data_IF_401759049271
#
_entry.id   IF_401759049271
#
_cell.length_a   1.000
_cell.length_b   1.000
_cell.length_c   1.000
_cell.angle_alpha   90.00
_cell.angle_beta   90.00
_cell.angle_gamma   90.00
#
_symmetry.space_group_name_H-M   'P 1'
#
loop_
_entity.id
_entity.type
_entity.pdbx_description
1 polymer ?
#
# COMPACT_ATOMS: atom_id res chain seq x y z
N UNK A 1 23.12 23.55 15.73
CA UNK A 1 22.34 21.88 15.95
C UNK A 1 21.06 21.65 15.53
N UNK A 2 20.37 21.56 13.94
CA UNK A 2 19.22 21.51 13.73
C UNK A 2 18.77 19.95 14.03
N UNK A 3 17.47 20.01 15.73
CA UNK A 3 17.36 19.14 16.06
C UNK A 3 16.37 18.83 14.70
N UNK A 4 16.30 17.99 14.82
CA UNK A 4 15.50 17.06 13.37
C UNK A 4 13.96 16.70 14.47
N UNK A 5 13.37 17.44 14.90
CA UNK A 5 11.56 17.29 15.48
C UNK A 5 11.09 17.11 14.69
N UNK A 6 10.28 15.51 14.45
CA UNK A 6 9.90 15.01 14.11
C UNK A 6 8.61 16.09 14.02
N UNK A 7 7.44 16.29 13.38
CA UNK A 7 6.23 16.90 13.30
C UNK A 7 5.63 15.65 14.81
N UNK A 8 5.45 16.31 16.13
CA UNK A 8 5.16 15.09 16.79
C UNK A 8 3.48 14.61 16.72
N UNK A 9 2.83 16.20 15.80
CA UNK A 9 1.90 15.34 14.61
C UNK A 9 1.74 13.95 13.97
N UNK A 10 3.01 13.61 13.48
CA UNK A 10 3.40 11.80 12.82
C UNK A 10 3.42 10.89 13.80
N UNK A 11 4.09 11.23 14.57
CA UNK A 11 4.34 10.30 16.21
C UNK A 11 2.98 9.58 16.58
N UNK A 12 2.43 11.14 17.44
CA UNK A 12 0.81 10.96 17.72
C UNK A 12 0.36 10.11 16.35
N UNK A 13 -0.29 10.44 15.58
CA UNK A 13 -1.19 9.74 14.23
C UNK A 13 -0.26 8.55 13.87
N UNK A 14 0.22 8.17 14.14
CA UNK A 14 1.14 6.59 13.82
C UNK A 14 0.58 5.61 15.06
N UNK A 15 0.86 6.41 16.41
CA UNK A 15 -0.04 5.55 17.23
C UNK A 15 -1.33 5.68 17.38
N UNK A 16 -2.23 6.16 16.99
CA UNK A 16 -3.80 6.13 17.56
C UNK A 16 -4.17 5.44 15.90
N UNK A 17 -3.03 5.26 14.52
CA UNK A 17 -3.37 4.22 13.84
C UNK A 17 -3.15 2.61 13.87
N UNK A 18 -1.78 2.68 15.30
CA UNK A 18 -1.35 1.43 15.81
C UNK A 18 -2.41 0.61 16.37
N UNK A 19 -2.70 1.86 17.55
CA UNK A 19 -3.90 1.38 18.42
C UNK A 19 -5.04 0.60 17.79
N UNK A 20 -5.48 0.60 16.49
CA UNK A 20 -6.73 0.97 15.78
C UNK A 20 -6.34 -0.43 15.30
N UNK A 21 -4.77 -0.51 14.74
CA UNK A 21 -4.76 -2.24 14.12
C UNK A 21 -4.46 -3.05 15.16
N UNK A 22 -4.24 -3.09 16.39
CA UNK A 22 -3.98 -3.35 17.33
C UNK A 22 -5.52 -4.34 17.14
N UNK A 23 -6.19 -3.56 17.53
CA UNK A 23 -8.07 -3.86 18.02
C UNK A 23 -8.46 -4.81 16.67
N UNK A 24 -7.98 -4.56 15.63
CA UNK A 24 -8.21 -5.60 14.27
C UNK A 24 -7.26 -6.56 14.55
N UNK A 25 -6.33 -6.82 14.58
CA UNK A 25 -5.42 -8.07 14.98
C UNK A 25 -5.11 -8.81 15.34
N UNK A 26 -6.15 -8.99 17.15
CA UNK A 26 -6.51 -9.89 18.09
C UNK A 26 -6.59 -10.86 18.10
N UNK A 27 -7.17 -11.76 16.54
CA UNK A 27 -7.02 -12.89 16.04
C UNK A 27 -5.81 -13.24 15.22
N UNK A 28 -4.94 -12.55 15.15
CA UNK A 28 -4.14 -12.87 13.56
C UNK A 28 -3.05 -13.83 14.00
N UNK A 29 -3.06 -14.88 13.87
CA UNK A 29 -2.24 -15.96 13.90
C UNK A 29 -1.33 -16.28 12.51
N UNK A 30 -0.03 -16.12 12.53
CA UNK A 30 0.92 -15.29 13.57
C UNK A 30 0.46 -14.01 13.81
N UNK A 31 1.35 -13.07 15.17
CA UNK A 31 0.86 -11.85 15.02
C UNK A 31 2.01 -11.11 14.45
N UNK A 32 1.46 -10.77 13.08
CA UNK A 32 2.33 -10.20 12.37
C UNK A 32 2.18 -8.70 12.40
N UNK A 33 1.37 -7.98 12.99
CA UNK A 33 1.44 -6.52 12.81
C UNK A 33 2.80 -6.17 14.23
N UNK A 34 3.22 -6.86 15.40
CA UNK A 34 3.87 -6.63 16.21
C UNK A 34 5.04 -7.02 15.26
N UNK A 35 5.77 -8.00 14.42
CA UNK A 35 7.21 -8.65 13.71
C UNK A 35 7.11 -7.30 12.69
N UNK A 36 6.04 -6.71 11.95
CA UNK A 36 6.31 -6.04 10.89
C UNK A 36 6.66 -4.31 11.98
N UNK A 37 6.01 -3.71 12.65
CA UNK A 37 6.17 -3.04 13.14
C UNK A 37 7.50 -2.73 14.01
N UNK A 38 8.19 -3.78 14.60
CA UNK A 38 9.67 -3.77 14.85
C UNK A 38 10.76 -4.08 14.06
N UNK A 39 10.23 -4.48 12.50
CA UNK A 39 10.84 -4.39 11.22
C UNK A 39 11.00 -2.55 10.94
N UNK A 40 9.68 -2.24 11.07
CA UNK A 40 9.70 -1.01 10.19
C UNK A 40 10.49 0.17 11.44
N UNK A 41 10.17 -0.45 12.88
CA UNK A 41 10.92 0.84 13.69
C UNK A 41 13.04 0.83 13.40
N UNK A 42 13.44 -0.62 12.86
CA UNK A 42 14.51 -1.27 12.42
C UNK A 42 15.11 0.24 11.08
N UNK A 43 14.12 0.43 10.46
CA UNK A 43 14.08 0.41 9.13
C UNK A 43 13.92 1.93 8.87
N UNK A 44 13.06 2.62 10.31
CA UNK A 44 13.17 4.06 10.12
C UNK A 44 14.48 4.74 11.24
N UNK A 45 15.27 3.85 12.42
CA UNK A 45 16.56 3.99 12.20
C UNK A 45 17.37 4.33 11.62
N UNK A 46 17.32 3.67 10.32
CA UNK A 46 18.03 3.52 9.51
C UNK A 46 18.27 4.55 8.62
N UNK A 47 17.45 5.64 9.19
CA UNK A 47 17.63 6.99 8.35
C UNK A 47 18.75 8.20 8.13
N UNK A 48 19.28 7.30 9.48
CA UNK A 48 20.75 8.46 9.15
C UNK A 48 21.74 8.32 8.39
N UNK A 49 21.37 7.17 7.22
CA UNK A 49 22.20 6.45 6.40
C UNK A 49 21.77 7.44 4.85
N UNK A 50 20.91 7.90 5.22
CA UNK A 50 20.45 8.85 4.17
C UNK A 50 20.70 10.19 3.82
N UNK A 51 21.38 10.56 2.55
CA UNK A 51 21.04 12.24 2.57
C UNK A 51 20.15 13.37 3.05
N UNK A 52 19.43 13.12 3.24
CA UNK A 52 17.90 13.73 3.90
C UNK A 52 17.64 12.66 5.09
N UNK A 53 18.17 12.99 6.37
CA UNK A 53 17.45 12.03 7.21
C UNK A 53 16.12 12.43 7.91
N UNK A 54 16.04 13.96 7.39
CA UNK A 54 14.52 14.67 7.64
C UNK A 54 13.13 13.94 6.81
N UNK A 55 13.83 14.31 5.78
CA UNK A 55 12.75 14.01 4.99
C UNK A 55 12.60 11.85 4.96
N UNK A 56 13.62 10.99 5.25
CA UNK A 56 13.53 9.86 5.09
C UNK A 56 12.99 9.39 6.35
N UNK A 57 12.87 10.05 7.51
CA UNK A 57 12.04 9.91 8.93
C UNK A 57 10.61 10.33 8.64
N UNK A 58 10.21 11.27 7.91
CA UNK A 58 9.05 11.82 7.36
C UNK A 58 8.13 11.22 6.73
N UNK A 59 8.64 10.56 5.68
CA UNK A 59 8.29 9.68 4.76
C UNK A 59 7.60 8.24 5.27
N UNK A 60 8.67 8.16 5.84
CA UNK A 60 8.55 6.54 6.80
C UNK A 60 7.77 6.84 7.63
N UNK A 61 7.26 7.63 8.41
CA UNK A 61 6.29 7.21 9.10
C UNK A 61 4.48 7.71 7.99
N UNK A 62 4.98 8.31 7.03
CA UNK A 62 3.92 8.85 6.66
C UNK A 62 3.56 7.03 5.57
N UNK A 63 4.26 6.62 4.92
CA UNK A 63 4.05 5.46 4.57
C UNK A 63 2.96 3.95 5.62
N UNK A 64 4.09 4.47 6.56
CA UNK A 64 3.63 2.85 7.91
C UNK A 64 2.62 3.46 8.24
N UNK A 65 1.82 4.79 8.14
CA UNK A 65 0.21 4.92 8.52
C UNK A 65 -0.69 4.98 7.36
N UNK A 66 -0.03 4.82 6.33
CA UNK A 66 -0.89 4.56 5.17
C UNK A 66 -0.85 3.02 5.17
N UNK A 67 0.05 2.58 5.28
CA UNK A 67 0.02 0.54 4.98
C UNK A 67 -0.66 0.43 6.29
N UNK A 68 -1.16 0.62 6.91
CA UNK A 68 -2.06 0.44 8.58
C UNK A 68 -3.39 0.54 8.04
N UNK A 69 -3.73 1.75 7.48
CA UNK A 69 -4.74 2.22 7.09
C UNK A 69 -5.55 1.13 6.32
N UNK A 70 -4.77 0.88 5.54
CA UNK A 70 -5.09 -0.06 4.05
C UNK A 70 -5.05 -1.62 4.45
N UNK A 71 -4.10 -2.39 5.38
CA UNK A 71 -3.77 -3.21 5.60
C UNK A 71 -5.06 -4.06 6.78
N UNK A 72 -5.19 -3.06 7.60
CA UNK A 72 -6.31 -2.94 8.82
C UNK A 72 -7.93 -2.63 8.19
N UNK A 73 -7.86 -2.02 7.05
CA UNK A 73 -9.40 -1.29 6.67
C UNK A 73 -9.93 -0.48 7.28
N UNK A 74 -8.94 0.41 8.35
CA UNK A 74 -9.17 1.17 9.28
C UNK A 74 -9.53 3.23 8.47
N UNK A 75 -9.94 2.96 7.11
CA UNK A 75 -10.42 4.06 6.16
C UNK A 75 -11.60 3.67 5.31
N UNK A 76 -12.40 4.09 4.69
CA UNK A 76 -13.33 4.21 3.82
C UNK A 76 -12.88 2.93 2.29
N UNK A 77 -13.37 2.38 1.98
CA UNK A 77 -12.67 1.50 1.02
C UNK A 77 -13.90 0.90 -0.06
N UNK A 78 -13.32 1.35 -1.29
CA UNK A 78 -14.26 1.17 -2.72
C UNK A 78 -14.10 -0.48 -3.37
N UNK A 79 -14.89 -1.14 -3.44
CA UNK A 79 -15.02 -2.41 -4.07
C UNK A 79 -15.46 -3.68 -3.52
N UNK A 80 -15.07 -4.53 -3.26
CA UNK A 80 -13.91 -5.37 -4.62
C UNK A 80 -14.54 -4.98 -6.03
N UNK A 81 -13.73 -4.77 -6.83
CA UNK A 81 -14.03 -5.03 -8.36
C UNK A 81 -13.52 -5.66 -8.92
N UNK A 82 -13.75 -6.47 -9.93
CA UNK A 82 -13.03 -8.13 -10.52
C UNK A 82 -13.09 -7.74 -11.87
N UNK A 83 -11.46 -8.11 -12.07
CA UNK A 83 -10.82 -7.98 -13.40
C UNK A 83 -10.45 -9.00 -14.06
N UNK A 84 -10.72 -9.35 -15.42
CA UNK A 84 -10.07 -10.50 -16.23
C UNK A 84 -9.05 -10.44 -17.17
N UNK A 85 -8.07 -11.01 -16.94
CA UNK A 85 -7.04 -10.36 -17.59
C UNK A 85 -6.47 -11.39 -18.63
N UNK A 86 -6.04 -10.85 -19.78
CA UNK A 86 -5.66 -11.35 -21.30
C UNK A 86 -6.71 -12.69 -21.90
N UNK A 87 -8.11 -11.68 -21.17
CA UNK A 87 -9.46 -12.64 -22.13
C UNK A 87 -8.94 -13.78 -21.08
N UNK A 88 -8.52 -14.34 -20.12
CA UNK A 88 -8.95 -15.80 -19.56
C UNK A 88 -9.60 -15.53 -18.37
N UNK A 89 -10.69 -16.29 -17.96
CA UNK A 89 -11.66 -16.60 -16.91
C UNK A 89 -11.33 -16.66 -15.92
N UNK A 90 -10.08 -17.35 -15.48
CA UNK A 90 -9.01 -17.90 -14.42
C UNK A 90 -7.80 -16.91 -13.94
N UNK A 91 -7.67 -15.80 -15.01
CA UNK A 91 -6.87 -15.33 -15.01
C UNK A 91 -7.33 -13.90 -14.26
N UNK A 92 -7.43 -13.90 -12.84
CA UNK A 92 -8.39 -12.49 -12.29
C UNK A 92 -7.50 -11.99 -11.45
N UNK A 93 -7.99 -10.55 -11.17
CA UNK A 93 -7.70 -9.94 -10.25
C UNK A 93 -8.71 -8.95 -9.40
N UNK A 94 -8.64 -8.78 -8.47
CA UNK A 94 -9.27 -8.31 -7.54
C UNK A 94 -9.07 -7.07 -6.59
N UNK A 95 -9.87 -5.90 -7.20
CA UNK A 95 -8.94 -4.66 -6.40
C UNK A 95 -9.88 -4.09 -5.67
N UNK A 96 -9.57 -3.65 -4.14
CA UNK A 96 -10.67 -2.77 -3.47
C UNK A 96 -9.23 -1.69 -3.11
N UNK A 97 -10.14 -0.40 -3.35
CA UNK A 97 -9.55 1.31 -3.04
C UNK A 97 -9.36 1.73 -1.73
N UNK A 98 -8.74 2.17 -1.06
CA UNK A 98 -8.87 2.69 -0.30
C UNK A 98 -8.61 4.34 -0.19
N UNK A 99 -9.28 4.85 0.59
CA UNK A 99 -9.39 6.80 0.91
C UNK A 99 -7.84 6.79 1.62
N UNK A 100 -7.02 7.07 1.77
CA UNK A 100 -5.21 7.10 2.00
C UNK A 100 -5.41 8.28 1.57
N UNK A 101 -3.84 8.61 2.07
CA UNK A 101 -2.83 9.74 1.33
C UNK A 101 -1.61 9.31 1.45
N UNK A 102 -1.17 9.11 0.30
CA UNK A 102 -1.52 8.73 -1.19
C UNK A 102 -2.76 7.59 -0.88
N UNK A 103 -3.59 7.62 -1.80
CA UNK A 103 -4.73 6.74 -1.99
C UNK A 103 -3.82 5.22 -2.23
N UNK A 104 -4.51 4.61 -1.64
CA UNK A 104 -3.95 3.00 -2.04
C UNK A 104 -4.81 1.98 -2.43
N UNK A 105 -4.42 0.63 -2.95
CA UNK A 105 -5.27 -0.16 -3.27
C UNK A 105 -4.53 -1.85 -3.05
N UNK A 106 -5.10 -2.57 -2.80
CA UNK A 106 -4.68 -4.02 -2.26
C UNK A 106 -5.22 -5.20 -3.80
N UNK A 107 -4.80 -5.47 -4.11
CA UNK A 107 -4.91 -6.50 -5.24
C UNK A 107 -4.68 -7.50 -4.89
N UNK A 108 -5.53 -8.64 -5.39
CA UNK A 108 -5.24 -9.88 -5.32
C UNK A 108 -5.39 -10.75 -6.26
N UNK A 109 -4.73 -11.49 -6.64
CA UNK A 109 -4.69 -12.56 -7.61
C UNK A 109 -4.15 -13.49 -6.97
N UNK A 110 -4.80 -15.03 -6.63
CA UNK A 110 -4.97 -16.15 -6.33
C UNK A 110 -4.80 -16.14 -5.11
N UNK A 111 -3.60 -16.92 -4.12
CA UNK A 111 -3.36 -16.77 -3.06
C UNK A 111 -2.65 -15.34 -2.60
N UNK A 112 -2.47 -14.56 -3.58
CA UNK A 112 -1.21 -13.66 -3.75
C UNK A 112 -2.14 -12.04 -3.22
N UNK A 113 -1.40 -11.34 -2.81
CA UNK A 113 -1.94 -10.20 -2.25
C UNK A 113 -0.46 -8.78 -2.53
N UNK A 114 -1.00 -7.85 -2.98
CA UNK A 114 0.04 -6.92 -3.30
C UNK A 114 -0.75 -5.37 -2.84
N UNK A 115 -0.23 -4.65 -1.88
CA UNK A 115 -0.39 -3.28 -1.56
C UNK A 115 0.04 -2.28 -2.24
N UNK A 116 -0.69 -1.22 -3.15
CA UNK A 116 0.10 -0.54 -4.38
C UNK A 116 -0.31 0.77 -3.80
N UNK A 117 0.37 1.56 -3.94
CA UNK A 117 0.58 2.94 -3.65
C UNK A 117 0.30 4.31 -4.97
N UNK A 118 -1.08 5.01 -4.87
CA UNK A 118 -0.58 5.98 -5.90
C UNK A 118 0.15 6.79 -6.39
N UNK A 119 0.46 7.04 -7.17
CA UNK A 119 2.01 7.28 -8.26
C UNK A 119 1.65 8.07 -8.55
N UNK A 120 2.26 10.00 -9.27
CA UNK A 120 2.00 10.82 -10.51
C UNK A 120 1.74 9.79 -11.86
N UNK A 121 0.63 10.40 -12.45
CA UNK A 121 0.37 10.09 -13.67
C UNK A 121 0.54 11.60 -14.98
N UNK A 122 0.56 11.08 -16.07
CA UNK A 122 0.26 12.25 -17.12
C UNK A 122 -1.09 11.89 -16.97
N UNK A 123 -1.75 11.00 -17.44
CA UNK A 123 -3.24 10.91 -17.72
C UNK A 123 -3.56 9.41 -17.11
N UNK A 124 -5.19 9.54 -16.59
CA UNK A 124 -5.02 8.22 -15.66
C UNK A 124 -4.42 7.28 -14.36
N UNK A 125 -4.33 6.55 -13.82
CA UNK A 125 -4.34 6.36 -12.77
C UNK A 125 -3.78 5.41 -12.59
N UNK A 126 -2.51 5.45 -11.44
CA UNK A 126 -1.37 4.39 -11.79
C UNK A 126 -0.71 4.17 -10.55
N UNK A 127 -1.01 2.88 -9.78
CA UNK A 127 -0.59 2.56 -8.66
C UNK A 127 0.46 1.39 -9.05
N UNK A 128 1.52 1.34 -7.67
CA UNK A 128 2.79 0.57 -7.66
C UNK A 128 3.07 0.07 -6.41
N UNK A 129 3.07 -1.47 -6.46
CA UNK A 129 3.88 -2.28 -5.09
C UNK A 129 4.90 -2.40 -5.39
N UNK A 130 5.12 -3.41 -4.82
CA UNK A 130 6.46 -3.74 -4.46
C UNK A 130 7.03 -4.69 -5.77
N UNK A 131 6.70 -5.10 -6.36
CA UNK A 131 7.00 -5.94 -8.07
C UNK A 131 5.72 -5.84 -8.44
N UNK A 132 4.34 -5.28 -8.02
CA UNK A 132 3.66 -5.74 -9.25
C UNK A 132 2.60 -4.30 -9.84
N UNK A 133 2.75 -3.64 -10.51
CA UNK A 133 1.16 -2.17 -10.51
C UNK A 133 0.84 -2.13 -11.70
N UNK A 134 -0.45 -1.11 -11.49
CA UNK A 134 -1.46 -0.89 -11.32
C UNK A 134 -2.31 0.18 -12.27
N UNK A 135 -2.54 -0.32 -13.37
CA UNK A 135 -2.24 1.29 -14.92
C UNK A 135 -4.02 1.23 -15.16
N UNK A 136 -4.70 2.54 -14.73
CA UNK A 136 -5.98 2.46 -15.44
C UNK A 136 -5.84 4.05 -16.72
N UNK A 137 -6.46 3.61 -17.63
CA UNK A 137 -6.24 5.17 -18.72
C UNK A 137 -7.33 4.67 -20.00
N UNK A 138 -8.08 5.79 -19.94
CA UNK A 138 -9.24 5.38 -20.56
C UNK A 138 -10.27 3.94 -20.76
N UNK A 139 -10.78 3.24 -19.67
CA UNK A 139 -11.03 2.09 -19.78
C UNK A 139 -10.36 1.08 -20.08
N UNK A 140 -8.48 1.15 -19.67
CA UNK A 140 -8.29 0.22 -19.97
C UNK A 140 -7.30 0.24 -19.35
N UNK A 141 -7.15 -1.35 -18.51
CA UNK A 141 -6.09 -1.76 -17.40
C UNK A 141 -5.22 -2.32 -17.74
N UNK A 142 -4.08 -2.12 -17.46
CA UNK A 142 -2.82 -3.04 -17.75
C UNK A 142 -2.29 -3.17 -16.30
N UNK A 143 -1.79 -4.33 -15.90
CA UNK A 143 -1.45 -5.12 -14.84
C UNK A 143 -0.33 -6.09 -15.11
N UNK A 144 0.86 -5.75 -14.27
CA UNK A 144 2.21 -6.26 -14.42
C UNK A 144 2.31 -7.05 -12.79
N UNK A 145 2.35 -8.10 -12.88
CA UNK A 145 2.15 -9.13 -11.20
C UNK A 145 3.71 -9.89 -11.37
N UNK A 146 4.44 -9.41 -10.40
CA UNK A 146 5.59 -9.74 -10.15
C UNK A 146 6.85 -8.90 -11.34
N UNK A 147 8.35 -9.26 -10.29
CA UNK A 147 9.38 -8.58 -11.21
C UNK A 147 9.72 -8.85 -12.36
N UNK A 148 9.52 -7.92 -13.66
CA UNK A 148 10.37 -8.34 -14.31
C UNK A 148 8.67 -9.01 -15.51
N UNK A 149 7.42 -9.27 -15.00
CA UNK A 149 6.62 -10.28 -15.68
C UNK A 149 5.92 -9.44 -16.63
N UNK A 150 5.02 -9.91 -17.94
CA UNK A 150 4.53 -9.50 -18.54
C UNK A 150 3.90 -8.57 -18.51
N UNK A 151 3.13 -7.42 -18.71
CA UNK A 151 2.10 -6.46 -18.90
C UNK A 151 0.79 -7.41 -19.32
N UNK A 152 -0.39 -7.47 -18.47
CA UNK A 152 -1.71 -8.23 -18.72
C UNK A 152 -2.82 -7.13 -19.44
N UNK A 153 -3.39 -7.21 -20.26
CA UNK A 153 -4.29 -6.35 -20.36
C UNK A 153 -5.67 -7.09 -19.55
N UNK A 154 -6.29 -5.85 -18.63
CA UNK A 154 -7.61 -6.64 -17.97
C UNK A 154 -8.75 -5.39 -18.15
N UNK A 155 -9.69 -6.32 -17.88
CA UNK A 155 -11.14 -5.45 -18.02
C UNK A 155 -12.13 -5.99 -16.91
N UNK A 156 -12.46 -4.85 -16.33
CA UNK A 156 -13.55 -4.98 -15.47
C UNK A 156 -14.87 -5.61 -15.74
N UNK A 157 -15.22 -6.92 -15.14
CA UNK A 157 -16.35 -8.02 -14.85
C UNK A 157 -17.25 -6.79 -14.31
N UNK A 158 -18.67 -6.95 -15.24
CA UNK A 158 -19.88 -6.08 -14.93
C UNK A 158 -20.73 -6.52 -13.72
#
# INVERSE_FOLDING_TARGET
VQTCALPISLDLKLAEVYAAAEKKAVNERPPFLRAEQRGWIKGRNDCWKSKDVSACVEDSYRRRIVELQTLYRLVEASGPFWFVCNGEPANEVVVTYFRTDPSTLIAERGDQMSLMFQQPAASGTYFQGRNESFREHQGEVLVEWGWGAPTMRCVRKP
#
